data_IF_277212804355
#
_entry.id   IF_277212804355
#
_cell.length_a   1.000
_cell.length_b   1.000
_cell.length_c   1.000
_cell.angle_alpha   90.00
_cell.angle_beta   90.00
_cell.angle_gamma   90.00
#
_symmetry.space_group_name_H-M   'P 1'
#
loop_
_entity.id
_entity.type
_entity.pdbx_description
1 polymer ?
#
# COMPACT_ATOMS: atom_id res chain seq x y z
N UNK A 1 -47.21 2.25 -17.44
CA UNK A 1 -47.98 1.44 -17.11
C UNK A 1 -47.71 -0.45 -17.05
N UNK A 2 -46.25 -0.67 -16.42
CA UNK A 2 -45.58 -1.61 -16.47
C UNK A 2 -46.31 -2.47 -15.49
N UNK A 3 -46.94 -3.85 -16.11
CA UNK A 3 -47.36 -5.02 -14.96
C UNK A 3 -46.16 -5.13 -13.95
N UNK A 4 -46.85 -4.96 -12.53
CA UNK A 4 -45.49 -5.59 -11.68
C UNK A 4 -45.50 -6.68 -11.72
N UNK A 5 -44.36 -8.01 -11.74
CA UNK A 5 -44.37 -8.79 -12.05
C UNK A 5 -43.76 -9.29 -10.57
N UNK A 6 -43.90 -8.97 -9.34
CA UNK A 6 -43.77 -9.55 -8.21
C UNK A 6 -43.77 -11.16 -8.35
N UNK A 7 -42.38 -11.40 -8.50
CA UNK A 7 -41.45 -12.42 -7.97
C UNK A 7 -41.66 -12.79 -7.05
N UNK A 8 -42.49 -13.49 -6.04
CA UNK A 8 -42.01 -13.68 -4.56
C UNK A 8 -40.99 -14.35 -4.06
N UNK A 9 -40.21 -13.73 -4.11
CA UNK A 9 -38.82 -14.20 -3.18
C UNK A 9 -39.39 -14.87 -2.15
N UNK A 10 -39.47 -16.59 -1.94
CA UNK A 10 -39.14 -16.40 -0.68
C UNK A 10 -38.18 -16.96 -0.06
N UNK A 11 -38.54 -16.10 1.67
CA UNK A 11 -37.28 -16.06 2.13
C UNK A 11 -35.84 -16.99 2.12
N UNK A 12 -34.45 -16.35 1.66
CA UNK A 12 -33.90 -17.55 1.59
C UNK A 12 -32.39 -17.33 2.52
N UNK A 13 -32.04 -18.31 3.15
CA UNK A 13 -30.79 -18.43 4.19
C UNK A 13 -30.05 -18.88 3.60
N UNK A 14 -28.77 -18.44 3.87
CA UNK A 14 -27.38 -18.87 3.05
C UNK A 14 -26.48 -18.88 4.27
N UNK A 15 -25.86 -20.05 4.32
CA UNK A 15 -24.66 -20.13 5.74
C UNK A 15 -23.41 -20.86 4.74
N UNK A 16 -22.17 -21.29 5.99
CA UNK A 16 -21.29 -20.64 5.66
C UNK A 16 -21.21 -22.49 5.16
N UNK A 17 -20.14 -22.90 4.04
CA UNK A 17 -19.97 -24.37 3.42
C UNK A 17 -19.67 -25.55 4.51
N UNK A 18 -20.34 -26.51 4.69
CA UNK A 18 -19.62 -27.70 5.46
C UNK A 18 -18.87 -28.39 5.52
N UNK A 19 -17.72 -28.71 4.72
CA UNK A 19 -16.53 -28.24 4.70
C UNK A 19 -15.45 -27.21 5.89
N UNK A 20 -16.26 -25.96 5.30
CA UNK A 20 -15.49 -24.39 6.47
C UNK A 20 -16.08 -24.73 7.32
N UNK A 21 -17.31 -25.15 8.18
CA UNK A 21 -18.04 -25.25 9.31
C UNK A 21 -17.36 -26.76 10.29
N UNK A 22 -16.77 -27.77 9.36
CA UNK A 22 -15.92 -29.00 9.65
C UNK A 22 -14.44 -28.14 10.08
N UNK A 23 -13.67 -27.50 9.18
CA UNK A 23 -12.76 -26.60 9.68
C UNK A 23 -12.23 -25.81 10.34
N UNK A 24 -13.67 -25.41 11.01
CA UNK A 24 -13.45 -23.83 11.87
C UNK A 24 -13.89 -24.71 13.40
N UNK A 25 -14.61 -25.54 13.16
CA UNK A 25 -14.98 -26.50 14.58
C UNK A 25 -13.63 -27.32 14.74
N UNK A 26 -13.19 -27.88 13.57
CA UNK A 26 -11.93 -28.13 13.90
C UNK A 26 -10.63 -27.74 14.71
N UNK A 27 -10.75 -26.52 14.29
CA UNK A 27 -9.52 -25.24 14.52
C UNK A 27 -9.83 -25.05 15.78
N UNK A 28 -11.40 -24.77 16.32
CA UNK A 28 -11.64 -24.58 17.47
C UNK A 28 -11.11 -25.09 18.93
N UNK A 29 -11.27 -26.66 17.93
CA UNK A 29 -10.79 -28.10 19.39
C UNK A 29 -9.50 -28.43 19.65
N UNK A 30 -8.91 -27.67 18.71
CA UNK A 30 -7.29 -27.81 19.34
C UNK A 30 -6.69 -26.41 19.42
N UNK A 31 -7.71 -25.29 19.39
CA UNK A 31 -7.43 -24.28 20.39
C UNK A 31 -7.56 -24.83 21.79
N UNK A 32 -8.98 -25.59 22.01
CA UNK A 32 -9.55 -25.53 23.13
C UNK A 32 -8.44 -26.37 23.93
N UNK A 33 -7.95 -27.53 22.87
CA UNK A 33 -6.84 -28.66 23.73
C UNK A 33 -4.95 -28.01 23.78
N UNK A 34 -5.01 -26.86 22.96
CA UNK A 34 -4.20 -25.97 23.60
C UNK A 34 -4.03 -25.56 24.95
N UNK A 35 -5.39 -24.91 24.85
CA UNK A 35 -5.26 -23.82 26.05
C UNK A 35 -5.60 -24.75 27.27
N UNK A 36 -5.76 -26.36 27.26
CA UNK A 36 -5.88 -27.23 28.29
C UNK A 36 -4.74 -27.64 28.44
N UNK A 37 -3.89 -27.60 27.76
CA UNK A 37 -2.63 -28.15 27.48
C UNK A 37 -1.72 -26.43 28.67
N UNK A 38 -1.91 -25.69 28.36
CA UNK A 38 -1.26 -25.13 28.69
C UNK A 38 -1.44 -24.65 30.46
N UNK A 39 -3.13 -25.23 30.53
CA UNK A 39 -3.61 -25.17 31.88
C UNK A 39 -3.30 -26.44 32.62
N UNK A 40 -2.80 -27.58 32.00
CA UNK A 40 -1.69 -28.63 32.38
C UNK A 40 -0.35 -28.49 33.12
N UNK A 41 -0.11 -27.68 32.20
CA UNK A 41 1.22 -26.92 32.58
C UNK A 41 1.79 -26.22 33.87
N UNK A 42 0.23 -25.43 34.08
CA UNK A 42 0.38 -24.90 35.70
C UNK A 42 0.40 -25.92 36.65
N UNK A 43 0.42 -27.37 36.65
CA UNK A 43 0.42 -28.77 37.59
C UNK A 43 1.59 -29.07 37.57
N UNK A 44 2.56 -29.12 36.39
CA UNK A 44 3.73 -29.72 36.53
C UNK A 44 5.23 -28.63 36.85
N UNK A 45 4.95 -27.58 36.97
CA UNK A 45 5.97 -26.72 36.90
C UNK A 45 6.18 -25.02 37.43
N UNK A 46 6.57 -25.02 38.34
CA UNK A 46 7.24 -23.68 39.04
C UNK A 46 6.91 -22.61 37.78
N UNK A 47 6.65 -22.42 36.84
CA UNK A 47 6.23 -21.77 35.73
C UNK A 47 5.10 -20.50 36.00
N UNK A 48 5.10 -19.12 35.93
CA UNK A 48 4.50 -18.41 36.22
C UNK A 48 2.94 -18.05 35.59
N UNK A 49 2.05 -18.24 36.87
CA UNK A 49 0.51 -19.04 36.64
C UNK A 49 -0.27 -17.77 35.71
N UNK A 50 0.29 -16.80 36.05
CA UNK A 50 -0.48 -15.08 35.00
C UNK A 50 -0.24 -15.41 34.07
N UNK A 51 0.53 -15.74 33.12
CA UNK A 51 0.84 -15.50 31.96
C UNK A 51 0.18 -16.81 31.08
N UNK A 52 0.23 -18.43 31.82
CA UNK A 52 -0.47 -19.22 31.19
C UNK A 52 -1.93 -19.11 31.11
N UNK A 53 -2.26 -18.37 32.59
CA UNK A 53 -3.60 -18.29 32.67
C UNK A 53 -4.33 -16.95 31.51
N UNK A 54 -3.56 -16.28 31.09
CA UNK A 54 -3.63 -14.77 29.94
C UNK A 54 -3.77 -15.17 28.83
N UNK A 55 -3.14 -16.34 28.84
CA UNK A 55 -3.04 -16.78 27.09
C UNK A 55 -4.13 -17.75 27.03
N UNK A 56 -4.50 -18.92 28.32
CA UNK A 56 -5.73 -19.89 27.97
C UNK A 56 -6.94 -19.43 28.14
N UNK A 57 -7.40 -18.54 28.65
CA UNK A 57 -8.65 -18.20 28.94
C UNK A 57 -9.59 -17.34 27.75
N UNK A 58 -8.39 -16.31 26.90
CA UNK A 58 -8.56 -15.38 25.71
C UNK A 58 -8.68 -16.57 24.44
N UNK A 59 -8.24 -17.58 24.21
CA UNK A 59 -8.07 -18.83 23.50
C UNK A 59 -9.04 -19.62 23.74
N UNK A 60 -9.64 -19.58 24.62
CA UNK A 60 -10.97 -20.79 25.20
C UNK A 60 -11.85 -19.81 24.73
N UNK A 61 -12.23 -18.73 25.38
CA UNK A 61 -13.03 -17.92 24.91
C UNK A 61 -13.15 -17.47 23.39
N UNK A 62 -12.08 -17.25 22.51
CA UNK A 62 -12.25 -17.01 21.10
C UNK A 62 -12.69 -18.63 20.37
N UNK A 63 -11.98 -19.31 20.72
CA UNK A 63 -12.55 -20.95 20.22
C UNK A 63 -14.24 -20.97 20.57
N UNK A 64 -14.46 -20.85 21.41
CA UNK A 64 -15.77 -20.88 21.92
C UNK A 64 -16.52 -19.77 20.74
N UNK A 65 -16.45 -18.33 21.13
CA UNK A 65 -16.90 -17.54 19.87
C UNK A 65 -16.73 -18.44 18.40
N UNK A 66 -15.55 -18.63 17.87
CA UNK A 66 -15.72 -19.20 16.61
C UNK A 66 -16.56 -20.82 16.26
N UNK A 67 -17.01 -21.42 17.16
CA UNK A 67 -17.23 -22.33 17.36
C UNK A 67 -19.08 -22.00 17.07
N UNK A 68 -19.67 -21.05 18.04
CA UNK A 68 -20.72 -20.61 17.99
C UNK A 68 -21.15 -19.88 16.82
N UNK A 69 -20.78 -19.29 16.35
CA UNK A 69 -20.15 -18.30 14.94
C UNK A 69 -20.49 -18.91 14.18
N UNK A 70 -20.05 -20.31 13.33
CA UNK A 70 -19.99 -21.22 12.19
C UNK A 70 -21.69 -21.30 12.43
N UNK A 71 -22.30 -22.03 13.30
CA UNK A 71 -23.79 -22.05 13.15
C UNK A 71 -24.96 -20.79 13.49
N UNK A 72 -24.20 -19.92 13.69
CA UNK A 72 -25.55 -18.88 13.95
C UNK A 72 -24.79 -17.73 13.01
N UNK A 73 -23.88 -18.27 11.80
CA UNK A 73 -23.31 -16.77 11.19
C UNK A 73 -24.31 -16.98 9.11
N UNK A 74 -25.21 -16.44 9.00
CA UNK A 74 -26.40 -16.68 8.46
C UNK A 74 -26.28 -15.33 7.26
N UNK A 75 -26.67 -15.60 6.17
CA UNK A 75 -27.15 -14.39 5.39
C UNK A 75 -28.33 -14.40 5.17
N UNK A 76 -29.53 -13.96 5.63
CA UNK A 76 -30.90 -13.75 5.27
C UNK A 76 -31.03 -12.99 4.31
N UNK A 77 -31.65 -13.21 2.51
CA UNK A 77 -32.13 -12.43 1.55
C UNK A 77 -33.54 -12.24 2.05
N UNK A 78 -34.34 -11.57 2.21
CA UNK A 78 -35.49 -11.30 2.11
C UNK A 78 -36.25 -10.45 1.16
N UNK A 79 -37.41 -10.37 0.34
CA UNK A 79 -37.71 -9.32 -0.47
C UNK A 79 -38.14 -7.74 0.03
N UNK A 80 -38.00 -7.71 1.51
CA UNK A 80 -37.60 -6.41 1.71
C UNK A 80 -36.63 -5.58 2.43
N UNK A 81 -35.47 -7.03 2.97
CA UNK A 81 -34.34 -6.59 3.67
C UNK A 81 -33.34 -7.58 3.87
N UNK A 82 -32.11 -7.31 3.60
CA UNK A 82 -30.72 -8.24 3.76
C UNK A 82 -30.78 -7.96 5.06
N UNK A 83 -30.03 -9.60 5.57
CA UNK A 83 -29.94 -9.52 6.72
C UNK A 83 -28.18 -10.36 7.06
N UNK A 84 -27.25 -9.56 7.89
CA UNK A 84 -26.22 -10.35 7.87
C UNK A 84 -26.61 -10.92 9.81
N UNK A 85 -27.18 -11.99 9.64
CA UNK A 85 -26.44 -12.66 11.25
C UNK A 85 -25.08 -13.17 12.02
N UNK A 86 -24.49 -12.92 12.90
CA UNK A 86 -23.89 -14.18 13.52
C UNK A 86 -23.52 -13.52 14.75
N UNK A 87 -22.70 -14.72 15.24
CA UNK A 87 -23.53 -14.91 17.02
C UNK A 87 -23.29 -13.60 17.95
N UNK A 88 -22.08 -12.47 17.28
CA UNK A 88 -21.93 -11.36 18.11
C UNK A 88 -23.08 -10.08 17.75
N UNK A 89 -23.31 -9.96 16.24
CA UNK A 89 -23.44 -8.87 15.61
C UNK A 89 -24.78 -9.24 14.81
N UNK A 90 -25.94 -8.93 14.73
CA UNK A 90 -27.39 -8.67 14.01
C UNK A 90 -27.18 -7.13 13.10
N UNK A 91 -27.21 -7.28 11.91
CA UNK A 91 -27.22 -6.42 10.64
C UNK A 91 -28.15 -6.40 10.04
N UNK A 92 -29.19 -5.50 10.16
CA UNK A 92 -30.43 -5.28 8.55
C UNK A 92 -30.39 -4.26 7.97
N UNK A 93 -30.56 -4.35 6.91
CA UNK A 93 -30.80 -2.89 6.00
C UNK A 93 -31.96 -3.34 4.99
N UNK A 94 -33.00 -2.72 4.86
CA UNK A 94 -34.02 -2.81 3.78
C UNK A 94 -33.70 -2.36 2.62
N UNK A 95 -34.13 -2.84 1.74
CA UNK A 95 -33.64 -3.05 0.04
C UNK A 95 -33.71 -1.20 -0.74
N UNK A 96 -34.94 -0.90 0.02
CA UNK A 96 -35.10 0.78 -0.20
C UNK A 96 -34.12 1.61 0.32
N UNK A 97 -33.08 1.33 1.42
CA UNK A 97 -32.01 1.60 2.11
C UNK A 97 -30.56 1.55 1.41
N UNK A 98 -30.47 -0.15 0.01
CA UNK A 98 -29.54 0.14 -0.04
C UNK A 98 -28.97 0.99 -1.43
N UNK A 99 -28.40 1.61 -1.47
CA UNK A 99 -27.48 2.02 -2.40
C UNK A 99 -26.52 1.69 -3.70
N UNK A 100 -26.29 0.21 -3.22
CA UNK A 100 -25.84 -0.57 -4.12
C UNK A 100 -24.90 -1.36 -3.42
N UNK A 101 -23.76 -2.01 -4.24
CA UNK A 101 -22.41 -2.83 -3.69
C UNK A 101 -21.43 -2.49 -4.86
N UNK A 102 -20.53 -2.95 -3.77
CA UNK A 102 -18.83 -3.41 -4.71
C UNK A 102 -18.49 -4.78 -4.01
N UNK A 103 -17.55 -4.82 -5.10
CA UNK A 103 -16.84 -6.25 -5.55
C UNK A 103 -15.60 -5.77 -4.59
N UNK A 104 -14.67 -7.29 -3.95
CA UNK A 104 -13.11 -6.46 -3.96
C UNK A 104 -12.84 -7.48 -3.50
N UNK A 105 -12.74 -8.42 -4.95
CA UNK A 105 -11.81 -10.06 -4.81
C UNK A 105 -13.16 -10.59 -3.99
N UNK A 106 -13.37 -11.45 -3.12
CA UNK A 106 -13.82 -12.41 -2.88
C UNK A 106 -14.96 -11.91 -1.54
N UNK A 107 -14.72 -10.49 -1.52
CA UNK A 107 -15.48 -9.93 -0.57
C UNK A 107 -16.84 -8.65 -1.30
N UNK A 108 -18.12 -9.12 -0.65
CA UNK A 108 -18.66 -8.01 -0.83
C UNK A 108 -19.38 -7.23 -0.25
N UNK A 109 -19.12 -5.53 -0.11
CA UNK A 109 -19.74 -4.36 0.77
C UNK A 109 -20.99 -3.63 -0.22
N UNK A 110 -22.19 -4.60 0.42
CA UNK A 110 -23.44 -3.47 0.32
C UNK A 110 -23.57 -2.08 0.88
N UNK A 111 -23.45 -1.18 0.58
CA UNK A 111 -23.53 0.15 1.26
C UNK A 111 -24.78 1.07 1.16
N UNK A 112 -25.49 1.39 2.31
CA UNK A 112 -26.21 1.93 2.56
C UNK A 112 -26.38 3.66 1.89
N UNK A 113 -27.77 4.30 1.62
CA UNK A 113 -27.75 5.78 0.80
C UNK A 113 -27.36 6.49 1.92
N UNK A 114 -27.17 6.04 3.52
CA UNK A 114 -26.78 6.96 4.26
C UNK A 114 -26.18 6.33 5.21
N UNK A 115 -25.65 7.31 5.93
CA UNK A 115 -24.18 6.99 7.31
C UNK A 115 -24.86 6.17 8.28
N UNK A 116 -26.37 6.78 8.53
CA UNK A 116 -27.85 6.61 9.57
C UNK A 116 -27.74 4.81 9.61
N UNK A 117 -27.75 3.96 8.40
CA UNK A 117 -28.17 2.62 8.18
C UNK A 117 -26.65 1.67 8.02
N UNK A 118 -26.78 0.65 8.63
CA UNK A 118 -25.46 -0.30 9.00
C UNK A 118 -25.19 -0.66 7.41
N UNK A 119 -24.13 -0.60 6.96
CA UNK A 119 -23.05 -1.15 6.06
C UNK A 119 -23.02 -2.54 6.48
N UNK A 120 -23.48 -3.64 5.19
CA UNK A 120 -23.23 -5.06 5.53
C UNK A 120 -22.10 -5.80 4.48
N UNK A 121 -21.12 -5.78 5.33
CA UNK A 121 -20.16 -6.76 4.43
C UNK A 121 -20.18 -7.81 4.42
N UNK A 122 -19.97 -8.77 3.31
CA UNK A 122 -19.60 -10.45 2.99
C UNK A 122 -18.53 -10.86 3.33
N UNK A 123 -17.88 -11.03 3.87
CA UNK A 123 -16.35 -11.61 3.47
C UNK A 123 -15.62 -13.08 3.39
N UNK A 124 -15.39 -13.57 2.14
CA UNK A 124 -15.00 -14.69 1.37
C UNK A 124 -16.46 -14.89 1.41
N UNK A 125 -16.52 -14.80 -0.14
CA UNK A 125 -17.85 -15.45 -0.80
C UNK A 125 -17.84 -16.79 -1.25
N UNK A 126 -16.30 -17.07 -1.71
CA UNK A 126 -16.60 -18.39 -1.32
C UNK A 126 -16.56 -19.61 -0.12
N UNK A 127 -16.76 -19.03 0.59
CA UNK A 127 -16.81 -19.97 1.82
C UNK A 127 -18.41 -20.12 2.13
N UNK A 128 -19.70 -19.11 1.07
CA UNK A 128 -20.99 -19.51 1.75
C UNK A 128 -21.22 -20.53 0.72
N UNK A 129 -22.53 -21.33 1.74
CA UNK A 129 -23.50 -22.02 0.41
C UNK A 129 -24.39 -20.96 -0.63
N UNK A 130 -24.21 -21.63 -1.95
CA UNK A 130 -25.05 -21.49 -3.08
C UNK A 130 -24.56 -19.87 -3.54
N UNK A 131 -23.03 -19.61 -3.20
CA UNK A 131 -22.54 -18.47 -3.18
C UNK A 131 -22.16 -17.77 -4.98
N UNK A 132 -22.99 -18.39 -6.00
CA UNK A 132 -23.56 -17.97 -7.16
C UNK A 132 -24.48 -17.68 -6.94
N UNK A 133 -25.43 -18.07 -6.61
CA UNK A 133 -27.18 -17.41 -6.35
C UNK A 133 -27.56 -16.34 -5.49
N UNK A 134 -26.16 -15.74 -4.10
CA UNK A 134 -26.32 -14.49 -3.77
C UNK A 134 -25.52 -13.37 -4.66
N UNK A 135 -24.70 -13.73 -5.36
CA UNK A 135 -24.18 -12.73 -6.64
C UNK A 135 -24.97 -12.59 -7.45
N UNK A 136 -25.59 -13.70 -8.22
CA UNK A 136 -26.51 -13.64 -8.99
C UNK A 136 -28.01 -12.40 -8.63
N UNK A 137 -28.26 -12.95 -7.33
CA UNK A 137 -29.67 -12.17 -6.81
C UNK A 137 -28.78 -10.50 -6.61
N UNK A 138 -27.72 -10.13 -6.20
CA UNK A 138 -26.98 -9.02 -6.15
C UNK A 138 -27.08 -8.49 -7.28
N UNK A 139 -26.31 -9.06 -8.48
CA UNK A 139 -26.57 -8.49 -9.95
C UNK A 139 -27.73 -8.28 -10.50
N UNK A 140 -28.74 -9.14 -10.30
CA UNK A 140 -30.34 -8.88 -10.79
C UNK A 140 -30.84 -7.73 -9.81
N UNK A 141 -30.70 -7.63 -8.23
CA UNK A 141 -31.50 -6.48 -7.93
C UNK A 141 -30.90 -5.50 -7.37
N UNK A 142 -29.58 -5.50 -7.49
CA UNK A 142 -29.00 -4.08 -6.98
C UNK A 142 -27.88 -3.83 -7.59
N UNK A 143 -27.78 -2.34 -7.88
CA UNK A 143 -26.74 -1.57 -8.85
C UNK A 143 -25.43 -1.89 -8.10
N UNK A 144 -24.47 -2.67 -9.05
CA UNK A 144 -23.21 -2.49 -8.89
C UNK A 144 -22.17 -1.38 -9.15
N UNK A 145 -22.03 -0.78 -7.84
CA UNK A 145 -21.92 1.33 -7.27
C UNK A 145 -20.26 1.13 -8.36
N UNK A 146 -19.23 0.01 -8.39
CA UNK A 146 -18.08 0.19 -9.48
C UNK A 146 -18.10 0.23 -10.55
N UNK A 147 -18.97 -0.20 -10.92
CA UNK A 147 -19.60 -0.61 -12.57
C UNK A 147 -20.28 0.97 -13.54
N UNK A 148 -21.35 1.22 -12.48
CA UNK A 148 -21.96 2.33 -12.31
C UNK A 148 -21.30 3.77 -12.73
N UNK A 149 -20.14 3.85 -11.86
CA UNK A 149 -19.29 4.85 -11.58
C UNK A 149 -18.83 4.94 -12.48
N UNK A 150 -17.96 3.30 -13.29
CA UNK A 150 -16.96 3.66 -14.39
C UNK A 150 -17.85 3.85 -15.76
N UNK A 151 -18.98 3.79 -15.82
CA UNK A 151 -19.93 3.88 -16.97
C UNK A 151 -20.44 5.17 -16.67
N UNK A 152 -20.54 6.15 -15.89
CA UNK A 152 -20.93 7.26 -15.60
C UNK A 152 -19.55 8.60 -16.03
N UNK A 153 -18.46 7.83 -15.39
CA UNK A 153 -17.14 8.59 -15.89
C UNK A 153 -17.08 8.21 -17.25
N UNK A 154 -17.09 7.04 -17.81
CA UNK A 154 -17.03 7.26 -19.29
C UNK A 154 -17.85 7.71 -20.38
N UNK A 155 -18.80 8.11 -19.67
CA UNK A 155 -20.24 9.04 -20.45
C UNK A 155 -19.85 10.75 -20.02
N UNK A 156 -19.28 11.30 -19.40
CA UNK A 156 -18.27 12.24 -18.33
C UNK A 156 -17.37 12.60 -19.63
N UNK A 157 -16.24 11.58 -20.24
CA UNK A 157 -15.49 11.83 -20.51
C UNK A 157 -15.93 11.74 -22.86
N UNK A 158 -16.71 10.80 -22.77
CA UNK A 158 -17.56 11.32 -24.19
C UNK A 158 -18.28 12.17 -24.45
N UNK A 159 -19.00 12.83 -23.32
CA UNK A 159 -19.66 14.15 -23.23
C UNK A 159 -18.85 15.44 -23.60
N UNK A 160 -17.72 15.53 -23.05
CA UNK A 160 -16.63 16.75 -22.93
C UNK A 160 -16.31 17.08 -24.15
N UNK A 161 -17.07 18.09 -24.79
CA UNK A 161 -16.70 18.61 -25.80
C UNK A 161 -15.64 19.42 -26.53
N UNK A 162 -14.72 19.81 -24.82
CA UNK A 162 -13.33 20.10 -24.91
C UNK A 162 -12.53 19.13 -25.89
N UNK A 163 -12.56 17.82 -25.69
CA UNK A 163 -11.72 16.49 -26.02
C UNK A 163 -11.70 16.44 -27.29
N UNK A 164 -12.92 16.68 -28.11
CA UNK A 164 -13.06 16.68 -29.54
C UNK A 164 -14.24 17.05 -29.94
N UNK A 165 -14.90 17.18 -31.44
CA UNK A 165 -15.73 17.33 -32.27
C UNK A 165 -16.59 16.52 -32.01
N UNK A 166 -16.14 15.27 -32.49
CA UNK A 166 -17.15 14.08 -32.41
C UNK A 166 -17.10 13.09 -31.40
N UNK A 167 -17.90 12.36 -30.96
CA UNK A 167 -18.34 10.84 -30.10
C UNK A 167 -16.52 10.34 -30.59
N UNK A 168 -16.57 10.05 -31.85
CA UNK A 168 -15.27 8.73 -32.33
C UNK A 168 -14.08 9.72 -32.23
N UNK A 169 -13.74 10.56 -32.13
CA UNK A 169 -12.71 11.42 -31.87
C UNK A 169 -12.05 11.47 -30.32
N UNK A 170 -13.17 11.57 -29.42
CA UNK A 170 -13.16 11.56 -28.10
C UNK A 170 -12.89 10.17 -27.74
N UNK A 171 -13.49 9.42 -28.17
CA UNK A 171 -12.79 7.71 -27.65
C UNK A 171 -11.55 7.39 -28.43
N UNK A 172 -11.20 7.77 -29.70
CA UNK A 172 -9.30 7.50 -30.39
C UNK A 172 -8.98 8.43 -29.13
N UNK A 173 -9.34 10.02 -28.77
CA UNK A 173 -8.31 10.09 -27.62
C UNK A 173 -7.90 9.30 -26.10
N UNK A 174 -8.99 8.92 -25.64
CA UNK A 174 -9.13 8.39 -24.74
C UNK A 174 -8.34 6.53 -24.70
N UNK A 175 -8.72 6.06 -26.39
CA UNK A 175 -7.69 4.90 -26.60
C UNK A 175 -6.27 5.25 -26.45
N UNK A 176 -5.86 6.29 -27.05
CA UNK A 176 -4.56 7.08 -27.07
C UNK A 176 -4.00 7.24 -25.76
N UNK A 177 -4.94 7.59 -25.62
CA UNK A 177 -4.36 8.22 -23.26
C UNK A 177 -4.07 6.81 -22.82
N UNK A 178 -4.66 5.83 -22.78
CA UNK A 178 -4.93 4.44 -22.11
C UNK A 178 -3.19 3.72 -22.58
N UNK A 179 -3.12 3.51 -24.29
CA UNK A 179 -1.46 3.19 -24.75
C UNK A 179 -0.65 3.86 -23.69
N UNK A 180 -0.61 5.57 -23.60
CA UNK A 180 0.60 6.47 -23.18
C UNK A 180 0.74 5.75 -21.49
N UNK A 181 -0.50 5.92 -20.66
CA UNK A 181 -0.62 5.27 -19.51
C UNK A 181 0.27 3.80 -19.66
N UNK A 182 -0.32 3.14 -20.07
CA UNK A 182 0.19 1.45 -20.45
C UNK A 182 1.99 1.68 -20.17
N UNK A 183 2.31 2.31 -21.45
CA UNK A 183 3.70 2.44 -21.60
C UNK A 183 4.40 2.82 -20.74
N UNK A 184 3.73 4.16 -19.71
CA UNK A 184 4.46 4.42 -18.39
C UNK A 184 4.21 3.52 -17.27
N UNK A 185 3.46 3.22 -17.33
CA UNK A 185 3.56 1.85 -16.18
C UNK A 185 4.39 0.47 -16.30
N UNK A 186 4.45 0.28 -18.13
CA UNK A 186 5.57 -0.65 -18.17
C UNK A 186 6.85 -0.28 -17.45
N UNK A 187 7.39 0.80 -18.12
CA UNK A 187 8.28 1.54 -18.04
C UNK A 187 8.79 1.82 -16.64
N UNK A 188 7.86 2.73 -15.24
CA UNK A 188 7.96 2.62 -14.53
C UNK A 188 8.30 1.20 -13.29
N UNK A 189 7.89 0.21 -13.70
CA UNK A 189 8.37 -1.10 -12.93
C UNK A 189 9.20 -1.47 -13.87
N UNK A 190 9.59 -1.25 -15.01
CA UNK A 190 11.30 -2.13 -15.53
C UNK A 190 12.38 -0.86 -14.73
N UNK A 191 11.99 0.17 -14.65
CA UNK A 191 12.92 1.16 -14.42
C UNK A 191 13.07 0.61 -12.89
N UNK A 192 12.11 0.30 -12.09
CA UNK A 192 11.90 -0.12 -10.98
C UNK A 192 12.86 -1.39 -10.41
N UNK A 193 13.08 -2.44 -11.43
CA UNK A 193 13.79 -3.39 -11.28
C UNK A 193 15.19 -3.24 -11.66
N UNK A 194 15.45 -2.46 -12.62
CA UNK A 194 16.35 -2.23 -13.41
C UNK A 194 17.33 -1.33 -12.35
N UNK A 195 16.76 -0.07 -11.53
CA UNK A 195 17.62 0.45 -10.54
C UNK A 195 18.08 -0.23 -9.59
N UNK A 196 16.92 -1.01 -9.01
CA UNK A 196 17.72 -2.08 -7.87
C UNK A 196 18.48 -3.20 -8.18
N UNK A 197 18.39 -3.69 -9.06
CA UNK A 197 19.69 -4.99 -9.55
C UNK A 197 20.72 -4.66 -10.56
N UNK A 198 20.84 -3.18 -11.26
CA UNK A 198 21.42 -3.28 -12.39
C UNK A 198 21.63 -1.82 -12.42
N UNK A 199 22.12 -0.94 -11.70
CA UNK A 199 21.88 0.45 -11.82
C UNK A 199 23.44 1.00 -12.54
N UNK A 200 23.64 0.72 -13.95
CA UNK A 200 25.19 0.78 -14.09
C UNK A 200 24.43 1.37 -15.68
N UNK A 201 24.59 2.46 -16.31
CA UNK A 201 25.87 3.06 -15.42
C UNK A 201 24.79 4.17 -14.95
N UNK A 202 25.12 4.07 -13.40
CA UNK A 202 24.61 5.24 -11.98
C UNK A 202 24.08 6.33 -12.35
N UNK A 203 25.08 6.86 -12.79
CA UNK A 203 24.31 8.68 -12.94
C UNK A 203 23.34 8.91 -13.77
N UNK A 204 23.73 7.71 -14.57
CA UNK A 204 22.65 8.06 -15.87
C UNK A 204 21.06 7.46 -15.36
N UNK A 205 21.21 6.05 -14.72
CA UNK A 205 20.36 5.75 -14.44
C UNK A 205 19.49 6.85 -13.40
N UNK A 206 19.74 7.23 -12.31
CA UNK A 206 19.24 8.26 -11.29
C UNK A 206 18.75 9.04 -12.14
N UNK A 207 19.23 9.71 -13.16
CA UNK A 207 18.92 11.13 -14.11
C UNK A 207 17.69 10.55 -14.59
N UNK A 208 17.48 9.41 -14.99
CA UNK A 208 16.99 8.93 -15.65
C UNK A 208 15.33 9.17 -14.69
N UNK A 209 15.82 8.36 -13.64
CA UNK A 209 14.56 8.30 -12.32
C UNK A 209 14.29 9.42 -11.50
N UNK A 210 14.96 10.48 -11.78
CA UNK A 210 14.65 11.81 -11.24
C UNK A 210 13.74 12.32 -12.19
N UNK A 211 14.00 12.63 -13.45
CA UNK A 211 13.53 13.20 -15.00
C UNK A 211 11.81 12.71 -15.20
N UNK A 212 11.70 11.26 -14.84
CA UNK A 212 10.69 10.47 -15.42
C UNK A 212 9.17 10.90 -14.13
N UNK A 213 9.34 11.24 -12.74
CA UNK A 213 7.82 12.08 -12.65
C UNK A 213 7.58 13.43 -13.02
N UNK A 214 8.75 14.23 -13.29
CA UNK A 214 8.21 15.50 -14.06
C UNK A 214 7.94 15.17 -15.39
N UNK A 215 8.02 14.22 -16.36
CA UNK A 215 7.77 13.56 -17.70
C UNK A 215 6.68 13.40 -17.42
N UNK A 216 6.27 12.70 -16.17
CA UNK A 216 4.68 12.62 -16.16
C UNK A 216 3.44 13.41 -15.65
N UNK A 217 3.77 14.57 -15.18
CA UNK A 217 3.50 15.61 -14.83
C UNK A 217 2.75 16.20 -16.26
N UNK A 218 3.99 16.90 -17.04
CA UNK A 218 4.13 17.10 -18.52
C UNK A 218 3.02 15.81 -19.50
N UNK A 219 2.95 14.70 -19.22
CA UNK A 219 1.81 13.92 -20.08
C UNK A 219 0.27 13.76 -19.31
N UNK A 220 0.36 14.20 -17.69
CA UNK A 220 -0.77 14.72 -17.53
C UNK A 220 -1.33 15.89 -18.05
N UNK A 221 -0.03 16.87 -18.00
CA UNK A 221 -1.05 18.16 -18.01
C UNK A 221 -1.02 18.38 -19.60
N UNK A 222 -0.59 17.73 -20.67
CA UNK A 222 -0.91 17.64 -22.09
C UNK A 222 -2.34 16.72 -22.30
N UNK A 223 -2.59 15.71 -21.86
CA UNK A 223 -3.77 15.13 -21.71
C UNK A 223 -4.62 15.38 -20.93
N UNK A 224 -4.71 16.37 -20.45
CA UNK A 224 -5.67 16.86 -19.10
C UNK A 224 -6.92 16.60 -19.77
N UNK A 225 -7.92 16.02 -18.79
CA UNK A 225 -8.98 15.80 -18.78
C UNK A 225 -9.55 14.41 -19.51
N UNK A 226 -8.16 13.35 -19.67
CA UNK A 226 -8.61 12.20 -20.09
C UNK A 226 -7.73 11.30 -19.29
N UNK A 227 -6.56 11.97 -18.82
CA UNK A 227 -5.55 10.99 -17.81
C UNK A 227 -5.95 11.37 -16.10
N UNK A 228 -5.59 10.71 -15.21
CA UNK A 228 -5.37 10.41 -13.85
C UNK A 228 -4.23 10.50 -13.36
N UNK A 229 -3.85 10.81 -12.47
CA UNK A 229 -2.18 10.71 -12.23
C UNK A 229 -2.25 9.63 -10.93
N UNK A 230 -3.16 9.80 -10.02
CA UNK A 230 -3.38 8.72 -9.16
C UNK A 230 -4.80 8.38 -9.03
N UNK A 231 -5.22 6.71 -8.83
CA UNK A 231 -6.49 6.15 -8.63
C UNK A 231 -6.90 5.26 -7.63
N UNK A 232 -7.64 6.18 -6.67
CA UNK A 232 -8.22 5.71 -5.03
C UNK A 232 -9.52 4.61 -5.50
N UNK A 233 -10.02 4.55 -6.65
CA UNK A 233 -10.93 3.88 -6.81
C UNK A 233 -10.74 2.31 -7.73
N UNK A 234 -11.64 1.75 -7.67
CA UNK A 234 -10.80 -0.06 -8.30
C UNK A 234 -11.35 0.11 -9.75
N UNK A 235 -12.29 0.78 -10.15
CA UNK A 235 -12.76 0.86 -11.66
C UNK A 235 -12.69 2.33 -12.44
N UNK A 236 -11.98 2.98 -12.80
CA UNK A 236 -11.85 4.23 -13.36
C UNK A 236 -12.12 3.93 -14.53
N UNK A 237 -12.82 4.88 -15.13
CA UNK A 237 -12.52 5.15 -17.17
C UNK A 237 -11.21 5.65 -17.51
N UNK A 238 -11.26 6.52 -16.11
CA UNK A 238 -9.43 7.67 -16.60
C UNK A 238 -8.51 6.27 -16.86
N UNK A 239 -7.99 6.45 -17.58
CA UNK A 239 -6.00 5.71 -17.33
C UNK A 239 -5.36 6.66 -16.44
N UNK A 240 -4.69 5.83 -15.83
CA UNK A 240 -3.80 6.51 -14.71
C UNK A 240 -2.27 6.14 -15.16
N UNK A 241 -1.68 7.23 -14.55
CA UNK A 241 -0.09 7.31 -14.51
C UNK A 241 0.23 6.99 -13.22
N UNK A 242 -0.91 5.87 -11.95
CA UNK A 242 -0.20 5.78 -10.65
C UNK A 242 0.78 4.64 -10.28
N UNK A 243 0.88 3.61 -11.02
CA UNK A 243 1.71 2.64 -11.28
C UNK A 243 3.70 3.01 -11.27
N UNK A 244 3.40 3.89 -12.64
CA UNK A 244 4.55 4.38 -13.20
C UNK A 244 4.58 5.41 -12.39
N UNK A 245 4.45 6.12 -11.10
CA UNK A 245 5.16 7.47 -10.36
C UNK A 245 5.28 6.69 -8.94
N UNK A 246 4.59 5.44 -8.78
CA UNK A 246 4.80 4.76 -6.84
C UNK A 246 6.40 3.71 -7.28
N UNK A 247 5.74 3.22 -8.74
CA UNK A 247 7.15 2.13 -8.73
C UNK A 247 8.66 3.32 -9.09
N UNK A 248 8.31 3.97 -9.74
CA UNK A 248 9.95 4.93 -10.33
C UNK A 248 10.10 6.18 -8.81
N UNK A 249 8.96 6.30 -7.75
CA UNK A 249 9.71 7.21 -6.57
C UNK A 249 10.09 6.04 -5.69
N UNK A 250 9.44 5.30 -5.73
CA UNK A 250 10.10 4.14 -4.46
C UNK A 250 11.20 3.77 -5.21
N UNK A 251 11.62 3.26 -6.43
CA UNK A 251 12.75 2.85 -7.08
C UNK A 251 13.83 4.05 -6.23
N UNK A 252 13.55 5.44 -6.76
CA UNK A 252 14.63 6.53 -6.15
C UNK A 252 14.60 5.94 -4.67
N UNK A 253 13.83 6.20 -3.50
CA UNK A 253 13.45 5.95 -2.00
C UNK A 253 14.50 5.00 -1.84
N UNK A 254 14.10 3.87 -2.53
CA UNK A 254 14.98 2.49 -1.71
C UNK A 254 16.43 2.99 -1.82
N UNK A 255 16.87 2.60 -3.30
CA UNK A 255 17.96 3.63 -3.64
C UNK A 255 18.95 4.62 -2.86
N UNK A 256 18.59 5.44 -2.74
CA UNK A 256 18.73 6.38 -1.82
C UNK A 256 18.99 6.26 -0.54
N UNK A 257 17.96 5.39 0.15
CA UNK A 257 18.48 4.50 1.67
C UNK A 257 19.42 3.58 1.32
N UNK A 258 19.47 2.82 0.96
CA UNK A 258 20.59 1.45 0.36
C UNK A 258 22.37 1.98 0.31
N UNK A 259 21.78 3.68 -0.65
CA UNK A 259 23.65 3.93 -1.11
C UNK A 259 24.03 4.91 -0.24
N UNK A 260 23.00 5.55 0.27
CA UNK A 260 23.44 6.65 1.01
C UNK A 260 23.37 6.91 2.41
N UNK A 261 24.26 6.87 3.56
CA UNK A 261 24.14 7.47 4.68
C UNK A 261 24.36 9.19 5.12
N UNK A 262 23.50 9.78 5.41
CA UNK A 262 23.36 11.54 5.56
C UNK A 262 23.60 11.28 7.18
N UNK A 263 24.82 12.74 7.13
CA UNK A 263 25.24 12.93 8.92
C UNK A 263 24.48 13.91 9.40
N UNK A 264 23.76 14.82 8.71
CA UNK A 264 22.94 15.17 9.24
C UNK A 264 21.36 15.62 8.42
N UNK A 265 20.36 14.85 8.75
CA UNK A 265 19.09 14.56 8.02
C UNK A 265 18.21 15.97 8.53
N UNK A 266 18.36 16.61 9.74
CA UNK A 266 17.47 17.37 9.58
C UNK A 266 17.76 18.82 8.83
N UNK A 267 18.87 19.08 8.01
CA UNK A 267 19.05 20.23 7.13
C UNK A 267 18.57 19.45 5.92
N UNK A 268 17.84 18.66 5.92
CA UNK A 268 17.16 17.87 4.42
C UNK A 268 15.60 18.32 5.04
N UNK A 269 15.06 18.91 6.16
CA UNK A 269 14.10 19.00 6.34
C UNK A 269 13.13 20.64 5.93
N UNK A 270 14.44 21.30 5.56
CA UNK A 270 13.86 22.56 4.86
C UNK A 270 13.52 22.73 3.40
N UNK A 271 14.71 22.10 2.97
CA UNK A 271 14.72 22.56 1.46
C UNK A 271 13.69 20.99 0.79
N UNK A 272 13.71 19.98 1.70
CA UNK A 272 12.80 18.78 0.91
C UNK A 272 10.90 19.58 0.93
N UNK A 273 10.72 20.49 2.26
CA UNK A 273 9.59 20.83 2.42
C UNK A 273 9.34 22.29 1.41
N UNK A 274 10.36 22.96 1.33
CA UNK A 274 9.91 23.60 -0.12
C UNK A 274 9.91 23.05 -1.65
N UNK A 275 10.62 21.94 -2.05
CA UNK A 275 10.57 21.22 -3.44
C UNK A 275 9.30 20.51 -3.11
N UNK A 276 8.37 19.98 -2.15
CA UNK A 276 7.36 19.82 -2.05
C UNK A 276 6.21 20.53 -1.90
N UNK A 277 6.64 21.28 -1.16
CA UNK A 277 5.33 22.83 -1.58
C UNK A 277 5.42 23.03 -2.82
N UNK A 278 6.34 23.52 -3.33
CA UNK A 278 6.30 23.83 -4.72
C UNK A 278 5.59 23.08 -5.66
N UNK A 279 5.89 21.55 -6.05
CA UNK A 279 5.56 20.85 -6.81
C UNK A 279 3.78 20.35 -6.29
N UNK A 280 3.56 20.31 -4.62
CA UNK A 280 2.06 20.25 -4.17
C UNK A 280 1.09 21.47 -5.56
N UNK A 281 1.74 22.97 -5.12
CA UNK A 281 1.35 24.25 -5.36
C UNK A 281 1.51 23.75 -7.55
N UNK A 282 2.59 23.47 -7.90
CA UNK A 282 2.08 22.94 -9.42
C UNK A 282 0.56 22.25 -9.79
N UNK A 283 0.63 21.17 -8.79
CA UNK A 283 -0.39 20.25 -9.11
C UNK A 283 -1.42 20.62 -8.90
N UNK A 284 -1.36 21.69 -7.61
CA UNK A 284 -2.89 22.62 -7.55
C UNK A 284 -3.23 23.77 -8.70
N UNK A 285 -2.61 24.26 -9.02
CA UNK A 285 -2.40 25.06 -10.79
C UNK A 285 -3.08 24.00 -11.35
N UNK A 286 -2.35 22.81 -11.74
CA UNK A 286 -3.00 21.93 -13.13
C UNK A 286 -4.41 21.80 -13.06
N UNK A 287 -4.73 21.66 -11.26
CA UNK A 287 -5.93 21.03 -10.77
C UNK A 287 -6.51 22.31 -10.98
N UNK A 288 -6.87 23.47 -10.89
CA UNK A 288 -7.63 24.65 -10.88
C UNK A 288 -8.11 24.67 -12.58
N UNK A 289 -6.65 24.48 -13.08
CA UNK A 289 -7.12 24.90 -14.58
C UNK A 289 -8.10 23.94 -15.32
N UNK A 290 -8.12 22.77 -14.73
CA UNK A 290 -8.38 21.34 -15.98
C UNK A 290 -9.34 20.69 -14.71
N UNK A 291 -10.83 21.08 -15.10
CA UNK A 291 -11.93 21.01 -14.02
C UNK A 291 -11.56 19.19 -13.12
N UNK A 292 -12.47 18.94 -12.15
CA UNK A 292 -12.06 18.34 -10.97
C UNK A 292 -11.69 17.19 -10.69
N UNK A 293 -10.58 17.30 -10.91
CA UNK A 293 -9.16 15.67 -10.07
C UNK A 293 -9.16 16.04 -8.21
N UNK A 294 -9.68 15.45 -7.44
CA UNK A 294 -9.65 15.40 -6.10
C UNK A 294 -8.29 14.72 -5.89
N UNK A 295 -7.66 15.97 -5.27
CA UNK A 295 -6.42 15.99 -4.83
C UNK A 295 -6.28 15.05 -4.00
N UNK A 296 -5.92 13.39 -3.81
CA UNK A 296 -5.72 12.57 -3.33
C UNK A 296 -4.25 12.75 -1.77
N UNK A 297 -4.44 12.02 -1.21
CA UNK A 297 -3.72 11.58 -0.37
C UNK A 297 -2.39 11.05 -0.16
N UNK A 298 -2.76 10.25 -1.38
CA UNK A 298 -1.96 9.52 -2.18
C UNK A 298 -0.83 10.06 -3.15
N UNK A 299 -1.31 10.87 -3.74
CA UNK A 299 -0.20 11.94 -4.42
C UNK A 299 0.60 12.44 -3.46
N UNK A 300 -0.19 13.22 -2.40
CA UNK A 300 0.62 14.06 -1.42
C UNK A 300 1.74 13.06 -1.19
N UNK A 301 1.76 12.09 -0.77
CA UNK A 301 2.37 10.96 -0.11
C UNK A 301 3.24 10.98 -1.36
N UNK A 302 3.17 10.78 -2.37
CA UNK A 302 4.30 10.49 -3.93
C UNK A 302 5.23 11.88 -3.54
N UNK A 303 4.81 13.17 -4.18
CA UNK A 303 5.39 13.91 -3.60
C UNK A 303 5.79 14.33 -2.32
N UNK A 304 5.97 14.26 -1.61
CA UNK A 304 6.62 14.14 -0.12
C UNK A 304 8.07 13.14 -0.57
N UNK A 305 7.71 11.85 -0.68
CA UNK A 305 8.83 10.70 -0.86
C UNK A 305 9.58 11.29 -2.27
N UNK A 306 9.21 12.06 -3.28
CA UNK A 306 9.90 12.31 -4.57
C UNK A 306 10.51 13.44 -4.13
N UNK A 307 10.36 14.53 -3.43
CA UNK A 307 10.69 15.36 -2.86
C UNK A 307 11.91 15.05 -2.25
N UNK A 308 12.03 14.07 -0.94
CA UNK A 308 12.77 13.87 -0.18
C UNK A 308 14.39 12.94 -0.99
N UNK A 309 14.28 11.97 -1.65
CA UNK A 309 14.06 10.92 -2.47
C UNK A 309 15.35 11.45 -3.68
N UNK A 310 14.84 12.57 -4.30
CA UNK A 310 15.23 13.81 -5.53
C UNK A 310 16.49 14.53 -4.70
N UNK A 311 15.97 14.99 -3.61
CA UNK A 311 16.73 15.44 -3.00
C UNK A 311 17.82 15.02 -2.51
N UNK A 312 18.05 14.25 -1.96
CA UNK A 312 19.33 13.46 -1.62
C UNK A 312 19.82 12.62 -2.84
N UNK A 313 19.35 12.47 -3.70
CA UNK A 313 19.64 11.72 -4.95
C UNK A 313 20.97 13.19 -5.74
N UNK A 314 19.76 14.35 -5.69
CA UNK A 314 21.01 15.36 -5.97
C UNK A 314 21.98 16.00 -5.41
N UNK A 315 22.05 15.46 -3.84
CA UNK A 315 23.07 15.86 -3.01
C UNK A 315 24.65 15.10 -2.56
N UNK A 316 24.17 13.59 -3.27
CA UNK A 316 25.17 12.69 -2.93
C UNK A 316 25.36 11.97 -4.40
N UNK A 317 24.79 11.89 -5.42
CA UNK A 317 24.88 11.32 -6.88
C UNK A 317 25.87 12.04 -7.72
N UNK A 318 25.41 13.41 -7.86
CA UNK A 318 26.65 14.47 -8.45
C UNK A 318 27.39 14.57 -7.21
N UNK A 319 27.59 14.43 -6.75
CA UNK A 319 28.62 15.49 -5.96
C UNK A 319 29.86 14.97 -5.93
N UNK A 320 31.01 15.45 -6.70
CA UNK A 320 32.05 15.91 -7.17
C UNK A 320 33.18 16.45 -6.09
N UNK A 321 32.67 16.42 -4.77
CA UNK A 321 33.35 17.18 -3.79
C UNK A 321 34.64 16.15 -3.51
N UNK A 322 35.91 16.64 -3.22
CA UNK A 322 37.00 15.61 -2.66
C UNK A 322 36.31 14.85 -1.36
N UNK A 323 36.51 13.60 -0.41
CA UNK A 323 36.42 13.33 0.24
C UNK A 323 37.30 13.85 1.49
N UNK A 324 36.84 14.46 2.82
CA UNK A 324 37.89 13.96 3.28
C UNK A 324 37.85 12.65 4.49
N UNK A 325 39.17 12.16 4.36
CA UNK A 325 39.25 11.03 5.55
C UNK A 325 39.76 10.98 7.18
N UNK A 326 38.75 10.66 7.71
CA UNK A 326 39.33 10.01 9.42
C UNK A 326 39.42 8.69 9.44
N UNK A 327 39.81 8.14 10.50
CA UNK A 327 40.44 7.14 10.90
C UNK A 327 39.19 6.39 12.11
N UNK A 328 38.47 5.40 11.91
CA UNK A 328 37.86 5.27 13.24
C UNK A 328 38.21 3.58 13.45
N UNK A 329 38.12 3.05 15.24
CA UNK A 329 38.76 1.70 15.49
C UNK A 329 37.59 1.19 15.25
N UNK A 330 37.67 -0.30 14.74
CA UNK A 330 36.05 -1.15 15.21
C UNK A 330 36.34 -1.53 16.58
N UNK A 331 35.15 -1.22 17.65
CA UNK A 331 35.15 -1.81 18.91
C UNK A 331 34.57 -2.81 18.64
N UNK A 332 33.34 -3.59 18.29
CA UNK A 332 32.75 -4.42 17.94
C UNK A 332 32.07 -4.68 17.11
N UNK A 333 31.55 -5.90 17.07
CA UNK A 333 30.63 -6.59 15.52
C UNK A 333 29.41 -6.78 16.31
N UNK A 334 28.26 -7.35 15.37
CA UNK A 334 27.26 -7.87 15.78
C UNK A 334 26.19 -8.09 14.71
N UNK A 335 25.44 -9.25 14.86
CA UNK A 335 24.39 -9.32 13.38
C UNK A 335 23.30 -9.20 14.11
N UNK A 336 22.53 -8.75 13.57
CA UNK A 336 21.05 -8.74 14.15
C UNK A 336 20.28 -9.67 13.29
N UNK A 337 19.45 -10.49 13.61
CA UNK A 337 18.70 -11.73 12.52
C UNK A 337 17.43 -11.38 13.55
N UNK A 338 16.62 -10.68 12.10
CA UNK A 338 15.33 -10.74 12.20
C UNK A 338 14.75 -11.22 10.78
N UNK A 339 13.57 -10.58 10.00
CA UNK A 339 13.36 -10.77 8.76
C UNK A 339 14.25 -11.24 7.82
N UNK A 340 15.31 -10.27 7.47
CA UNK A 340 16.67 -10.03 7.15
C UNK A 340 17.79 -10.05 8.05
N UNK A 341 19.38 -10.68 7.36
CA UNK A 341 20.44 -10.24 8.55
C UNK A 341 21.07 -8.75 8.20
N UNK A 342 21.01 -8.44 9.32
CA UNK A 342 21.59 -6.56 9.28
C UNK A 342 22.94 -7.44 9.98
N UNK A 343 24.27 -6.75 9.28
CA UNK A 343 25.89 -6.35 9.43
C UNK A 343 25.92 -5.09 10.40
N UNK A 344 26.60 -5.09 11.79
CA UNK A 344 26.67 -3.97 12.50
C UNK A 344 28.20 -3.99 13.04
N UNK A 345 29.09 -2.70 12.59
CA UNK A 345 29.85 -2.23 13.39
C UNK A 345 30.04 -1.28 14.19
N UNK A 346 29.75 -1.20 15.49
CA UNK A 346 30.68 -0.44 16.30
C UNK A 346 32.09 0.43 16.45
N UNK A 347 31.78 1.34 15.77
CA UNK A 347 33.12 2.12 15.78
C UNK A 347 33.17 3.50 16.57
N UNK A 348 34.72 3.71 16.81
CA UNK A 348 35.30 4.64 17.68
C UNK A 348 34.32 6.17 17.16
N UNK A 349 34.59 6.93 17.72
CA UNK A 349 33.86 8.38 17.28
C UNK A 349 35.08 9.31 16.24
N UNK A 350 34.45 9.63 15.52
CA UNK A 350 34.97 10.35 14.40
C UNK A 350 34.61 11.46 13.18
N UNK A 351 35.32 12.21 13.10
CA UNK A 351 34.67 13.52 12.61
C UNK A 351 34.35 14.27 13.55
N UNK A 352 33.07 14.54 12.87
CA UNK A 352 31.36 15.36 13.74
C UNK A 352 30.74 14.34 14.70
N UNK A 353 30.78 13.00 14.21
CA UNK A 353 30.38 11.95 15.14
C UNK A 353 31.31 11.97 16.51
N UNK A 354 30.60 12.50 17.91
CA UNK A 354 31.08 12.75 19.09
C UNK A 354 30.94 11.29 20.11
N UNK A 355 29.95 10.34 19.73
CA UNK A 355 30.07 8.91 20.08
C UNK A 355 29.75 7.75 19.86
N UNK A 356 30.64 7.29 20.21
CA UNK A 356 30.67 5.33 18.86
C UNK A 356 28.98 4.77 19.04
N UNK A 357 29.14 4.50 18.11
CA UNK A 357 27.45 4.23 17.37
C UNK A 357 27.68 3.37 16.59
N UNK A 358 26.74 2.44 15.99
CA UNK A 358 26.75 1.19 15.55
C UNK A 358 26.59 1.55 13.97
N UNK A 359 27.06 1.35 13.41
CA UNK A 359 27.26 1.81 11.89
C UNK A 359 26.78 0.87 11.20
N UNK A 360 25.48 0.67 10.02
CA UNK A 360 25.50 -1.01 9.59
C UNK A 360 26.00 -0.93 8.11
N UNK A 361 26.62 -2.01 8.24
CA UNK A 361 27.53 -2.17 6.73
C UNK A 361 27.12 -3.66 6.30
N UNK A 362 27.55 -3.40 4.17
CA UNK A 362 27.52 -4.40 4.14
C UNK A 362 28.50 -5.45 4.04
N UNK A 363 27.93 -6.85 4.00
CA UNK A 363 28.56 -8.09 4.56
C UNK A 363 29.70 -8.28 4.18
N UNK A 364 30.24 -7.85 2.97
CA UNK A 364 31.85 -7.50 1.99
C UNK A 364 32.59 -6.75 3.40
N UNK A 365 32.46 -6.16 3.40
CA UNK A 365 33.23 -4.87 4.54
C UNK A 365 32.80 -5.90 6.10
N UNK A 366 31.95 -6.16 6.78
CA UNK A 366 31.81 -6.50 7.68
C UNK A 366 32.51 -7.96 7.79
N UNK A 367 32.53 -9.26 6.48
CA UNK A 367 33.54 -9.88 6.84
C UNK A 367 35.04 -9.58 6.70
N UNK A 368 35.61 -8.92 6.36
CA UNK A 368 36.70 -8.47 5.82
C UNK A 368 37.54 -7.33 7.04
N UNK A 369 36.29 -7.01 8.16
CA UNK A 369 37.32 -6.03 8.91
C UNK A 369 37.16 -6.67 10.12
N UNK A 370 38.05 -7.16 11.48
CA UNK A 370 38.26 -7.53 12.60
C UNK A 370 38.17 -6.12 13.60
N UNK A 371 37.05 -6.57 14.80
CA UNK A 371 37.89 -5.76 16.00
C UNK A 371 38.95 -5.13 16.32
N UNK A 372 39.03 -4.32 16.88
CA UNK A 372 40.63 -3.38 16.97
C UNK A 372 41.07 -3.27 15.48
N UNK A 373 40.83 -3.45 14.51
CA UNK A 373 41.33 -3.00 13.55
C UNK A 373 40.40 -1.47 12.90
N UNK A 374 41.76 -0.55 12.63
CA UNK A 374 40.77 1.08 12.02
C UNK A 374 40.62 0.83 10.44
N UNK A 375 39.52 1.23 10.42
CA UNK A 375 38.50 1.59 9.18
C UNK A 375 38.74 3.46 9.15
N UNK A 376 38.59 3.56 7.21
CA UNK A 376 38.58 4.94 7.15
C UNK A 376 37.21 5.13 6.69
N UNK A 377 36.46 6.19 7.59
CA UNK A 377 35.68 6.97 7.38
C UNK A 377 35.73 7.74 6.12
N UNK A 378 34.96 7.97 4.78
CA UNK A 378 34.97 9.38 4.03
C UNK A 378 33.93 10.01 4.10
N UNK A 379 34.34 11.23 4.53
CA UNK A 379 33.37 12.04 4.48
C UNK A 379 32.92 13.00 3.18
N UNK A 380 32.22 13.17 2.55
CA UNK A 380 31.72 14.22 0.76
C UNK A 380 30.61 15.67 1.45
N UNK A 381 31.41 16.07 1.29
CA UNK A 381 30.41 17.56 1.58
C UNK A 381 29.51 17.78 0.85
N UNK A 382 28.91 16.99 -0.10
CA UNK A 382 27.15 16.81 -0.67
C UNK A 382 27.11 18.09 -1.74
N UNK A 383 26.86 17.83 -2.70
CA UNK A 383 26.66 19.17 -3.83
C UNK A 383 25.65 20.13 -3.43
N UNK A 384 25.00 19.71 -2.31
CA UNK A 384 23.85 20.82 -1.64
C UNK A 384 24.86 21.48 -0.08
N UNK A 385 25.85 21.10 0.26
CA UNK A 385 26.20 21.03 0.93
C UNK A 385 25.67 20.27 2.39
N UNK A 386 25.05 19.19 2.09
CA UNK A 386 24.92 18.23 3.33
C UNK A 386 26.03 17.50 3.02
N UNK A 387 26.69 16.80 4.15
CA UNK A 387 27.50 16.00 4.16
C UNK A 387 26.82 14.64 4.03
N UNK A 388 27.42 13.50 3.86
CA UNK A 388 26.85 11.93 4.03
C UNK A 388 28.68 11.73 3.97
N UNK A 389 28.87 10.10 4.53
CA UNK A 389 29.64 9.67 4.57
C UNK A 389 29.50 7.99 3.99
N UNK A 390 30.59 7.26 3.93
CA UNK A 390 31.21 5.84 3.50
C UNK A 390 31.87 5.37 4.29
N UNK A 391 31.96 4.22 4.46
CA UNK A 391 32.85 3.27 5.41
C UNK A 391 33.73 2.28 4.30
N UNK A 392 35.26 2.49 4.33
CA UNK A 392 35.68 1.78 3.64
C UNK A 392 37.46 1.03 4.39
N UNK A 393 37.27 -0.20 3.89
CA UNK A 393 38.82 -0.83 3.92
C UNK A 393 40.13 -0.39 3.66
N UNK A 394 40.91 -0.20 4.08
CA UNK A 394 42.16 0.44 3.83
C UNK A 394 42.40 -0.70 3.20
#
# INVERSE_FOLDING_TARGET
MNSSTTLSYTEKEYTIKPGWKIFVKGFALLMFAGAGYCLYLLTQKNENPYILLAVAIPVSVLAYCAWLDTDKNKIVITNDSITRRSFIKRKELAIRHIKGYNINKDNIFIKPISSAYPQISISGISYWQNSQEIQHWLQTNLIDLDSAAYEEELQTILEDKGLGITTEDRQQKLASAKKICTYFNIAGIILFFVLLMFPRPYQLMISIALLMPMICIIVFYVNAGTITMVDDSKKNAYPTLSTALFFLVGALLLRMMIDYDLLDYTQCITPVIIIASSLAFVFFLIYKLRKPYKFSYTLAIIIAIYSYAGFVAVNCVFDNGTAKTYQATVLSKHISHGKTTTYYLEITKWGLRKTSEDESVPSSIYNNVKSGQSINVYVKPGRLNIPWYFLSNN
#
